data_IF_560018399739
#
_entry.id   IF_560018399739
#
_cell.length_a   1.000
_cell.length_b   1.000
_cell.length_c   1.000
_cell.angle_alpha   90.00
_cell.angle_beta   90.00
_cell.angle_gamma   90.00
#
_symmetry.space_group_name_H-M   'P 1'
#
loop_
_entity.id
_entity.type
_entity.pdbx_description
1 polymer ?
#
# COMPACT_ATOMS: atom_id res chain seq x y z
N UNK A 1 4.78 -70.29 -64.06
CA UNK A 1 5.14 -68.61 -64.40
C UNK A 1 4.31 -67.35 -63.61
N UNK A 2 3.23 -67.86 -63.40
CA UNK A 2 2.51 -67.57 -62.42
C UNK A 2 2.22 -66.41 -61.21
N UNK A 3 3.05 -67.03 -60.13
CA UNK A 3 3.55 -67.02 -58.94
C UNK A 3 4.29 -65.78 -58.31
N UNK A 4 5.47 -65.49 -59.28
CA UNK A 4 5.80 -64.43 -58.92
C UNK A 4 5.17 -63.13 -59.41
N UNK A 5 4.83 -62.67 -60.30
CA UNK A 5 3.79 -61.38 -60.17
C UNK A 5 2.70 -61.04 -59.53
N UNK A 6 2.20 -62.33 -58.86
CA UNK A 6 1.18 -62.18 -57.94
C UNK A 6 1.94 -61.52 -56.88
N UNK A 7 2.79 -62.05 -56.16
CA UNK A 7 3.65 -61.49 -55.21
C UNK A 7 4.23 -60.44 -55.38
N UNK A 8 4.54 -59.97 -56.15
CA UNK A 8 5.33 -58.36 -56.97
C UNK A 8 3.87 -58.16 -56.80
N UNK A 9 2.72 -58.12 -57.56
CA UNK A 9 1.41 -57.38 -57.17
C UNK A 9 1.21 -56.74 -55.98
N UNK A 10 1.04 -57.75 -54.78
CA UNK A 10 0.90 -57.52 -53.06
C UNK A 10 1.80 -56.99 -52.73
N UNK A 11 3.44 -57.25 -53.23
CA UNK A 11 4.12 -56.15 -52.49
C UNK A 11 3.92 -55.03 -52.83
N UNK A 12 3.30 -54.59 -53.77
CA UNK A 12 3.14 -53.01 -54.13
C UNK A 12 2.13 -52.31 -53.68
N UNK A 13 1.06 -53.44 -53.51
CA UNK A 13 -0.01 -53.44 -52.71
C UNK A 13 0.11 -52.66 -51.26
N UNK A 14 0.78 -53.47 -50.62
CA UNK A 14 1.53 -53.32 -49.44
C UNK A 14 2.14 -52.10 -49.20
N UNK A 15 3.22 -51.70 -49.89
CA UNK A 15 4.06 -50.22 -49.85
C UNK A 15 3.14 -49.18 -49.81
N UNK A 16 2.49 -49.41 -51.07
CA UNK A 16 1.40 -48.03 -50.90
C UNK A 16 0.46 -47.95 -50.09
N UNK A 17 -0.04 -49.01 -49.25
CA UNK A 17 -1.06 -48.77 -47.88
C UNK A 17 -0.35 -48.28 -46.68
N UNK A 18 1.29 -48.31 -46.73
CA UNK A 18 2.04 -48.23 -46.14
C UNK A 18 2.50 -46.58 -46.41
N UNK A 19 2.88 -46.36 -47.21
CA UNK A 19 2.59 -44.61 -47.90
C UNK A 19 1.37 -44.12 -47.40
N UNK A 20 0.52 -44.36 -47.87
CA UNK A 20 -0.90 -44.26 -47.34
C UNK A 20 -1.09 -43.69 -45.86
N UNK A 21 -0.76 -44.44 -45.07
CA UNK A 21 -0.83 -44.74 -43.71
C UNK A 21 -0.01 -43.78 -43.19
N UNK A 22 1.11 -43.49 -43.66
CA UNK A 22 2.29 -42.72 -43.40
C UNK A 22 1.77 -40.96 -43.79
N UNK A 23 1.42 -40.88 -44.96
CA UNK A 23 0.69 -39.90 -45.33
C UNK A 23 -0.16 -39.16 -44.08
N UNK A 24 -1.56 -40.11 -43.90
CA UNK A 24 -2.62 -39.66 -42.41
C UNK A 24 -1.91 -39.60 -41.43
N UNK A 25 -0.66 -40.16 -40.99
CA UNK A 25 -0.02 -40.10 -39.62
C UNK A 25 0.56 -38.82 -39.81
N UNK A 26 1.10 -38.20 -40.87
CA UNK A 26 1.62 -36.81 -41.30
C UNK A 26 0.57 -36.15 -40.84
N UNK A 27 -0.36 -36.17 -42.18
CA UNK A 27 -1.84 -34.95 -41.80
C UNK A 27 -1.89 -34.84 -40.68
N UNK A 28 -2.45 -36.12 -39.42
CA UNK A 28 -2.63 -35.62 -37.67
C UNK A 28 -1.65 -35.20 -37.13
N UNK A 29 -0.39 -35.31 -37.37
CA UNK A 29 0.98 -34.56 -36.54
C UNK A 29 0.82 -33.54 -37.08
N UNK A 30 0.35 -32.52 -38.05
CA UNK A 30 0.12 -31.29 -38.29
C UNK A 30 -0.91 -30.45 -37.29
N UNK A 31 -1.49 -30.91 -37.23
CA UNK A 31 -2.94 -29.84 -35.92
C UNK A 31 -2.67 -30.67 -34.36
N UNK A 32 -1.70 -30.66 -34.36
CA UNK A 32 -1.43 -30.00 -32.29
C UNK A 32 -2.23 -28.64 -32.68
N UNK A 33 -3.17 -28.30 -31.94
CA UNK A 33 -3.42 -27.18 -31.97
C UNK A 33 -2.02 -26.25 -30.60
N UNK A 34 -1.27 -25.84 -31.25
CA UNK A 34 -0.04 -25.13 -30.35
C UNK A 34 -1.34 -23.58 -30.36
N UNK A 35 -1.41 -23.67 -29.32
CA UNK A 35 -1.67 -22.38 -28.63
C UNK A 35 -1.07 -21.56 -28.69
N UNK A 36 -0.70 -20.49 -29.45
CA UNK A 36 -0.38 -19.78 -30.18
C UNK A 36 -0.10 -18.86 -28.36
N UNK A 37 1.09 -18.82 -27.87
CA UNK A 37 0.76 -18.02 -26.68
C UNK A 37 0.86 -16.37 -26.52
N UNK A 38 1.38 -16.25 -28.12
CA UNK A 38 1.04 -14.81 -28.26
C UNK A 38 -0.58 -14.44 -28.40
N UNK A 39 -1.03 -15.20 -29.28
CA UNK A 39 -2.28 -15.01 -29.36
C UNK A 39 -3.27 -14.93 -28.25
N UNK A 40 -2.66 -15.92 -27.26
CA UNK A 40 -3.24 -15.92 -26.04
C UNK A 40 -3.53 -14.79 -25.31
N UNK A 41 -1.83 -14.49 -25.27
CA UNK A 41 -1.59 -13.10 -24.32
C UNK A 41 -2.29 -12.10 -24.92
N UNK A 42 -2.23 -11.91 -26.29
CA UNK A 42 -3.18 -10.75 -26.86
C UNK A 42 -4.75 -10.40 -26.72
N UNK A 43 -5.66 -11.69 -26.51
CA UNK A 43 -6.60 -11.89 -25.81
C UNK A 43 -6.86 -11.74 -24.69
N UNK A 44 -5.89 -12.58 -23.76
CA UNK A 44 -5.96 -11.60 -22.54
C UNK A 44 -5.50 -10.46 -21.88
N UNK A 45 -4.98 -9.96 -22.64
CA UNK A 45 -4.35 -8.48 -22.82
C UNK A 45 -5.63 -7.43 -23.21
N UNK A 46 -6.80 -7.97 -24.22
CA UNK A 46 -7.67 -7.27 -24.33
C UNK A 46 -8.51 -7.27 -23.36
N UNK A 47 -9.11 -8.47 -22.60
CA UNK A 47 -10.02 -8.60 -21.58
C UNK A 47 -10.10 -7.49 -20.23
N UNK A 48 -8.18 -6.99 -19.92
CA UNK A 48 -7.72 -6.80 -19.32
C UNK A 48 -7.81 -4.66 -20.07
N UNK A 49 -8.55 -4.28 -18.43
CA UNK A 49 -8.30 -2.69 -19.29
C UNK A 49 -7.09 -2.35 -18.42
N UNK A 50 -6.47 -0.63 -19.08
CA UNK A 50 -5.70 -0.51 -18.68
C UNK A 50 -5.35 0.61 -17.30
N UNK A 51 -4.37 0.09 -16.22
CA UNK A 51 -4.54 0.51 -15.02
C UNK A 51 -3.78 2.12 -14.97
N UNK A 52 -4.53 3.04 -14.47
CA UNK A 52 -4.06 4.51 -14.22
C UNK A 52 -4.13 4.18 -12.22
N UNK A 53 -3.35 4.98 -11.96
CA UNK A 53 -3.49 5.34 -10.37
C UNK A 53 -4.23 6.34 -9.71
N UNK A 54 -4.83 6.42 -9.17
CA UNK A 54 -5.76 7.60 -8.50
C UNK A 54 -6.16 7.09 -7.31
N UNK A 55 -5.45 7.37 -6.10
CA UNK A 55 -5.48 6.99 -4.82
C UNK A 55 -7.28 7.58 -4.14
N UNK A 56 -6.91 8.84 -4.87
CA UNK A 56 -8.29 9.82 -4.05
C UNK A 56 -9.17 9.50 -4.13
N UNK A 57 -9.47 8.60 -5.88
CA UNK A 57 -11.03 8.59 -5.83
C UNK A 57 -10.76 6.65 -6.51
N UNK A 58 -9.49 6.01 -5.09
CA UNK A 58 -9.54 4.78 -4.52
C UNK A 58 -9.62 4.05 -5.70
N UNK A 59 -8.93 4.61 -6.76
CA UNK A 59 -8.12 3.70 -7.60
C UNK A 59 -6.89 2.88 -7.83
N UNK A 60 -6.99 2.38 -6.47
CA UNK A 60 -5.17 1.29 -6.14
C UNK A 60 -5.30 -0.01 -7.38
N UNK A 61 -3.92 -0.32 -7.54
CA UNK A 61 -3.32 -1.84 -7.92
C UNK A 61 -4.58 -2.86 -6.98
N UNK A 62 -4.79 -2.76 -5.57
CA UNK A 62 -5.65 -3.77 -4.73
C UNK A 62 -7.10 -4.20 -5.43
N UNK A 63 -7.38 -2.80 -5.70
CA UNK A 63 -9.11 -2.42 -6.35
C UNK A 63 -9.11 -3.06 -7.54
N UNK A 64 -7.82 -2.58 -9.00
CA UNK A 64 -8.31 -2.97 -9.82
C UNK A 64 -7.13 -4.33 -10.26
N UNK A 65 -6.23 -5.11 -9.51
CA UNK A 65 -6.47 -6.47 -9.52
C UNK A 65 -6.97 -7.32 -9.01
N UNK A 66 -8.15 -7.22 -7.96
CA UNK A 66 -8.97 -7.48 -7.65
C UNK A 66 -9.55 -8.00 -8.69
N UNK A 67 -10.28 -7.12 -9.18
CA UNK A 67 -11.10 -6.85 -10.85
C UNK A 67 -10.55 -8.28 -11.73
N UNK A 68 -9.41 -8.09 -11.81
CA UNK A 68 -8.85 -9.27 -13.02
C UNK A 68 -7.96 -10.45 -12.40
N UNK A 69 -8.15 -10.56 -10.75
CA UNK A 69 -7.77 -12.00 -10.41
C UNK A 69 -7.81 -13.33 -11.29
N UNK A 70 -8.74 -13.56 -11.92
CA UNK A 70 -9.01 -14.71 -12.22
C UNK A 70 -8.45 -14.46 -13.64
N UNK A 71 -8.30 -13.36 -14.33
CA UNK A 71 -7.55 -13.85 -15.51
C UNK A 71 -6.22 -13.90 -15.25
N UNK A 72 -5.79 -13.45 -13.81
CA UNK A 72 -4.38 -13.69 -14.27
C UNK A 72 -3.58 -14.92 -13.32
N UNK A 73 -4.93 -15.74 -13.23
CA UNK A 73 -4.43 -17.22 -11.86
C UNK A 73 -4.80 -18.31 -12.64
N UNK A 74 -6.13 -18.18 -12.97
CA UNK A 74 -6.80 -19.05 -14.04
C UNK A 74 -6.39 -18.98 -15.44
N UNK A 75 -7.04 -17.89 -16.27
CA UNK A 75 -7.09 -17.67 -17.85
C UNK A 75 -5.34 -18.69 -17.89
N UNK A 76 -4.94 -17.16 -17.51
CA UNK A 76 -3.27 -16.84 -17.91
C UNK A 76 -2.11 -18.26 -17.29
N UNK A 77 -3.00 -19.55 -16.80
CA UNK A 77 -2.23 -20.71 -15.79
C UNK A 77 -1.62 -21.14 -17.03
N UNK A 78 -1.63 -21.13 -17.95
CA UNK A 78 -0.68 -21.73 -18.99
C UNK A 78 -0.12 -20.94 -19.39
N UNK A 79 -0.01 -19.66 -19.47
CA UNK A 79 1.75 -19.40 -19.02
C UNK A 79 2.89 -19.03 -17.95
N UNK A 80 4.16 -19.04 -18.70
CA UNK A 80 5.42 -19.39 -17.53
C UNK A 80 5.26 -17.59 -16.45
N UNK A 81 5.54 -17.79 -15.64
CA UNK A 81 5.69 -16.61 -14.75
C UNK A 81 6.32 -15.61 -15.30
N UNK A 82 7.19 -15.55 -16.52
CA UNK A 82 8.54 -14.11 -17.36
C UNK A 82 6.70 -13.68 -18.18
N UNK A 83 5.69 -14.36 -18.91
CA UNK A 83 4.74 -14.16 -19.67
C UNK A 83 3.71 -13.45 -18.56
N UNK A 84 3.03 -13.85 -17.32
CA UNK A 84 2.11 -13.31 -16.74
C UNK A 84 2.71 -11.76 -16.03
N UNK A 85 4.06 -11.99 -15.92
CA UNK A 85 4.65 -10.21 -15.26
C UNK A 85 4.49 -9.39 -16.71
N UNK A 86 4.70 -9.68 -17.79
CA UNK A 86 5.13 -9.25 -19.08
C UNK A 86 3.22 -8.81 -19.34
N UNK A 87 2.16 -9.62 -19.39
CA UNK A 87 0.98 -9.37 -19.41
C UNK A 87 0.57 -8.33 -18.59
N UNK A 88 0.78 -8.23 -17.11
CA UNK A 88 0.71 -7.29 -15.69
C UNK A 88 0.94 -5.94 -16.39
N UNK A 89 2.92 -6.34 -16.53
CA UNK A 89 3.19 -4.95 -17.02
C UNK A 89 2.53 -4.18 -17.92
N UNK A 90 2.26 -4.59 -18.91
CA UNK A 90 1.62 -4.43 -20.05
C UNK A 90 0.43 -3.74 -20.14
N UNK A 91 -0.02 -3.80 -18.58
CA UNK A 91 -1.63 -3.08 -18.52
C UNK A 91 -1.14 -2.15 -17.76
N UNK A 92 -0.14 -1.33 -17.56
CA UNK A 92 0.10 -0.25 -16.67
C UNK A 92 0.10 1.09 -17.92
N UNK A 93 0.14 2.02 -17.73
CA UNK A 93 -0.06 3.33 -18.61
C UNK A 93 1.80 3.35 -18.46
N UNK A 94 1.89 4.25 -19.04
CA UNK A 94 3.63 4.81 -19.14
C UNK A 94 3.73 5.56 -17.82
N UNK A 95 2.86 6.16 -17.37
CA UNK A 95 3.40 6.94 -16.22
C UNK A 95 3.60 5.77 -15.06
N UNK A 96 2.74 4.81 -14.55
CA UNK A 96 2.89 3.43 -13.53
C UNK A 96 3.69 3.20 -13.88
N UNK A 97 4.19 2.50 -15.25
CA UNK A 97 5.15 1.85 -16.14
C UNK A 97 6.62 2.36 -15.45
N UNK A 98 6.92 3.45 -15.76
CA UNK A 98 7.94 3.79 -15.35
C UNK A 98 8.29 4.48 -13.88
N UNK A 99 7.36 4.56 -13.19
CA UNK A 99 7.45 4.46 -11.99
C UNK A 99 7.93 3.04 -11.06
N UNK A 100 7.29 2.21 -11.59
CA UNK A 100 7.66 0.80 -10.88
C UNK A 100 9.21 0.42 -11.73
N UNK A 101 9.05 0.77 -13.07
CA UNK A 101 10.65 0.44 -13.22
C UNK A 101 11.66 0.73 -11.95
N UNK A 102 11.10 2.57 -12.22
CA UNK A 102 11.98 3.24 -11.23
C UNK A 102 12.02 2.63 -9.96
N UNK A 103 11.73 2.24 -9.82
CA UNK A 103 10.90 1.94 -7.81
C UNK A 103 11.85 0.39 -7.65
N UNK A 104 12.06 -1.15 -9.04
CA UNK A 104 12.46 -1.92 -8.59
C UNK A 104 14.14 -1.77 -9.14
N UNK A 105 14.65 -0.72 -9.69
CA UNK A 105 16.25 -0.96 -9.88
C UNK A 105 17.01 -1.18 -8.30
N UNK A 106 18.36 -1.98 -8.80
CA UNK A 106 18.72 -2.09 -9.98
C UNK A 106 18.16 -3.49 -10.08
N UNK A 107 17.47 -3.74 -10.22
CA UNK A 107 17.23 -5.40 -10.97
C UNK A 107 16.17 -4.76 -11.87
N UNK A 108 15.83 -5.31 -12.79
CA UNK A 108 14.84 -5.89 -13.67
C UNK A 108 13.59 -6.30 -14.00
N UNK A 109 12.60 -6.56 -15.28
CA UNK A 109 11.43 -6.82 -14.36
C UNK A 109 11.07 -8.73 -14.63
N UNK A 110 12.55 -8.94 -15.75
CA UNK A 110 12.65 -10.48 -15.96
C UNK A 110 13.39 -11.02 -14.61
N UNK A 111 13.87 -10.33 -13.68
CA UNK A 111 14.58 -11.12 -12.45
C UNK A 111 13.46 -11.19 -11.46
N UNK A 112 12.55 -10.52 -11.41
CA UNK A 112 11.27 -10.69 -10.39
C UNK A 112 10.17 -11.45 -11.20
N UNK A 113 9.37 -12.29 -10.01
CA UNK A 113 8.82 -13.34 -10.26
C UNK A 113 6.98 -12.59 -10.04
N UNK A 114 6.05 -13.51 -10.47
CA UNK A 114 4.72 -12.89 -10.56
C UNK A 114 4.09 -12.23 -8.99
N UNK A 115 4.80 -13.29 -7.91
CA UNK A 115 3.96 -12.56 -6.94
C UNK A 115 4.81 -11.57 -5.98
N UNK A 116 6.17 -11.68 -6.11
CA UNK A 116 7.23 -10.30 -6.55
C UNK A 116 6.62 -8.94 -6.75
N UNK A 117 6.69 -9.19 -8.49
CA UNK A 117 6.04 -8.05 -9.00
C UNK A 117 4.84 -7.36 -8.44
N UNK A 118 3.93 -8.60 -8.09
CA UNK A 118 2.21 -8.17 -7.58
C UNK A 118 2.45 -7.44 -5.97
N UNK A 119 3.68 -8.08 -4.96
CA UNK A 119 4.02 -7.14 -3.94
C UNK A 119 4.71 -5.42 -4.27
N UNK A 120 5.28 -5.60 -5.06
CA UNK A 120 5.68 -4.40 -5.69
C UNK A 120 4.77 -3.08 -5.96
N UNK A 121 3.82 -4.08 -7.08
CA UNK A 121 2.63 -2.79 -7.52
C UNK A 121 1.74 -2.71 -6.50
N UNK A 122 1.40 -3.23 -5.62
CA UNK A 122 0.52 -2.79 -4.40
C UNK A 122 1.22 -2.23 -3.34
N UNK A 123 2.85 -2.48 -3.26
CA UNK A 123 3.66 -1.44 -2.20
C UNK A 123 3.72 -0.01 -3.04
N UNK A 124 3.88 0.26 -4.16
CA UNK A 124 3.93 1.62 -4.68
C UNK A 124 2.47 2.02 -5.11
N UNK A 125 1.21 1.58 -5.54
CA UNK A 125 0.57 1.92 -5.84
C UNK A 125 -0.96 1.71 -5.19
N UNK A 126 -0.69 1.07 -3.76
CA UNK A 126 -1.73 0.80 -2.81
C UNK A 126 -2.86 1.92 -2.17
N UNK A 127 -3.19 1.48 -1.38
CA UNK A 127 -3.67 2.76 -0.50
C UNK A 127 -2.91 3.29 -0.13
N UNK A 128 -2.59 4.88 0.09
CA UNK A 128 -1.79 5.44 0.54
C UNK A 128 -2.46 6.01 2.10
N UNK A 129 -3.92 5.73 2.69
CA UNK A 129 -4.60 6.20 3.55
C UNK A 129 -4.24 5.01 4.78
N UNK A 130 -3.58 5.37 6.01
CA UNK A 130 -3.60 4.49 6.95
C UNK A 130 -4.79 4.18 7.83
N UNK A 131 -5.10 2.48 8.38
CA UNK A 131 -5.98 2.17 8.69
C UNK A 131 -6.72 2.81 9.79
N UNK A 132 -6.13 3.52 10.12
CA UNK A 132 -6.80 4.91 11.41
C UNK A 132 -7.38 5.90 10.37
N UNK A 133 -6.96 6.51 10.00
CA UNK A 133 -7.80 7.50 8.87
C UNK A 133 -9.21 6.84 8.05
N UNK A 134 -8.68 5.30 7.80
CA UNK A 134 -10.25 4.63 7.24
C UNK A 134 -11.37 4.19 7.67
N UNK A 135 -10.72 4.03 9.51
CA UNK A 135 -11.35 3.56 10.40
C UNK A 135 -12.31 4.89 10.73
N UNK A 136 -11.77 6.24 11.27
CA UNK A 136 -12.18 7.29 11.49
C UNK A 136 -13.16 7.73 10.42
N UNK A 137 -12.85 7.71 9.08
CA UNK A 137 -13.77 8.23 8.47
C UNK A 137 -14.90 7.54 8.06
N UNK A 138 -15.05 6.24 8.72
CA UNK A 138 -15.63 5.26 8.38
C UNK A 138 -17.10 5.82 9.49
N UNK A 139 -16.57 6.26 10.37
CA UNK A 139 -17.49 6.37 11.37
C UNK A 139 -18.30 8.41 11.58
N UNK A 140 -17.65 8.39 10.50
CA UNK A 140 -18.40 10.05 9.71
C UNK A 140 -19.26 9.84 9.03
N UNK A 141 -19.77 8.67 8.22
CA UNK A 141 -20.03 7.88 6.78
C UNK A 141 -21.64 8.77 7.61
N UNK A 142 -22.35 10.18 6.83
CA UNK A 142 -23.39 10.25 6.42
C UNK A 142 -24.03 10.79 5.40
N UNK A 143 -25.58 10.60 5.12
CA UNK A 143 -26.08 10.12 3.57
C UNK A 143 -26.44 11.57 3.33
N UNK A 144 -25.96 11.38 1.95
CA UNK A 144 -26.34 13.22 1.96
C UNK A 144 -27.70 13.33 1.43
N UNK A 145 -27.86 14.58 1.05
CA UNK A 145 -29.64 14.97 1.11
C UNK A 145 -30.15 14.52 -0.39
N UNK A 146 -29.53 14.20 -1.33
CA UNK A 146 -29.87 13.94 -2.73
C UNK A 146 -29.25 12.41 -3.06
N UNK A 147 -28.21 12.24 -2.10
CA UNK A 147 -28.06 10.55 -2.90
C UNK A 147 -28.97 9.42 -2.20
N UNK A 148 -29.40 8.54 -3.66
CA UNK A 148 -30.06 7.75 -3.30
C UNK A 148 -29.89 6.45 -2.55
N UNK A 149 -30.61 5.62 -1.61
CA UNK A 149 -30.52 5.12 -1.09
C UNK A 149 -29.44 3.66 -1.06
N UNK A 150 -29.92 2.94 -2.46
CA UNK A 150 -28.55 1.86 -2.82
C UNK A 150 -26.84 2.64 -2.83
N UNK A 151 -26.97 4.04 -3.40
CA UNK A 151 -25.24 4.30 -3.33
C UNK A 151 -24.91 4.46 -2.33
N UNK A 152 -25.68 5.16 -0.85
CA UNK A 152 -25.59 5.44 0.57
C UNK A 152 -25.35 3.44 0.95
N UNK A 153 -26.37 2.78 0.66
CA UNK A 153 -26.07 1.47 1.05
C UNK A 153 -24.13 1.05 0.90
N UNK A 154 -24.33 1.18 -0.74
CA UNK A 154 -22.47 0.96 -0.95
C UNK A 154 -21.68 1.27 -1.02
N UNK A 155 -21.76 2.65 -0.49
CA UNK A 155 -20.69 3.37 0.51
C UNK A 155 -20.30 2.74 1.95
N UNK A 156 -21.45 2.97 2.57
CA UNK A 156 -21.19 2.14 4.04
C UNK A 156 -20.94 0.67 3.94
N UNK A 157 -20.91 -0.12 3.13
CA UNK A 157 -20.72 -1.26 3.16
C UNK A 157 -19.56 -1.75 2.80
N UNK A 158 -18.96 -0.81 1.77
CA UNK A 158 -17.77 -1.19 1.23
C UNK A 158 -16.61 -0.24 2.50
N UNK A 159 -17.19 0.66 2.92
CA UNK A 159 -16.37 1.59 4.00
C UNK A 159 -16.39 0.81 5.66
N UNK A 160 -16.90 -0.10 5.76
CA UNK A 160 -16.99 -0.96 6.89
C UNK A 160 -16.32 -2.39 6.31
N UNK A 161 -16.26 -2.71 5.13
CA UNK A 161 -15.19 -3.63 4.51
C UNK A 161 -14.04 -3.28 5.41
N UNK A 162 -13.34 -2.06 4.63
CA UNK A 162 -12.38 -1.48 4.93
C UNK A 162 -11.80 -0.97 6.02
N UNK A 163 -13.10 -0.75 6.94
CA UNK A 163 -12.67 -0.77 8.29
C UNK A 163 -12.15 -1.53 9.27
N UNK A 164 -12.75 -3.49 8.18
CA UNK A 164 -11.78 -4.10 9.19
C UNK A 164 -12.21 -4.30 10.06
N UNK A 165 -13.45 -4.50 10.98
CA UNK A 165 -14.33 -4.80 11.61
C UNK A 165 -14.39 -6.27 12.64
N UNK A 166 -14.07 -7.44 11.79
CA UNK A 166 -13.88 -8.40 12.32
C UNK A 166 -12.68 -8.65 12.96
N UNK A 167 -11.54 -7.53 12.37
CA UNK A 167 -10.41 -7.62 12.92
C UNK A 167 -9.79 -6.62 14.69
N UNK A 168 -10.96 -6.01 14.36
CA UNK A 168 -10.71 -4.78 15.57
C UNK A 168 -11.10 -5.37 17.19
N UNK A 169 -9.87 -5.24 18.48
CA UNK A 169 -10.45 -5.87 19.27
C UNK A 169 -10.99 -4.36 20.00
N UNK A 170 -11.92 -5.07 21.32
CA UNK A 170 -12.25 -3.77 22.31
C UNK A 170 -11.24 -2.73 22.39
N UNK A 171 -10.48 -3.63 22.87
CA UNK A 171 -8.94 -1.89 23.14
C UNK A 171 -8.79 -1.64 21.80
N UNK A 172 -8.54 -1.92 20.85
CA UNK A 172 -8.60 -1.30 19.67
C UNK A 172 -9.51 0.00 18.77
N UNK A 173 -10.33 -0.46 19.54
CA UNK A 173 -11.64 0.48 19.89
C UNK A 173 -11.84 1.61 19.99
N UNK A 174 -11.65 1.11 21.31
CA UNK A 174 -11.96 2.29 22.48
C UNK A 174 -10.33 3.35 21.94
N UNK A 175 -9.19 3.14 21.75
CA UNK A 175 -8.16 3.70 21.56
C UNK A 175 -8.42 4.55 20.07
N UNK A 176 -8.79 3.91 19.65
CA UNK A 176 -9.76 4.64 18.45
C UNK A 176 -10.63 5.85 19.08
N UNK A 177 -11.51 5.66 19.85
CA UNK A 177 -12.69 6.55 20.17
C UNK A 177 -11.82 7.95 21.10
N UNK A 178 -10.65 7.36 21.50
CA UNK A 178 -10.10 8.18 22.56
C UNK A 178 -9.43 9.13 21.51
N UNK A 179 -8.25 8.45 20.91
CA UNK A 179 -7.73 9.74 20.06
C UNK A 179 -8.89 10.33 18.85
N UNK A 180 -9.98 9.61 18.36
CA UNK A 180 -10.45 10.70 17.75
C UNK A 180 -10.83 11.52 18.35
N UNK A 181 -11.07 11.85 19.52
CA UNK A 181 -11.95 12.73 20.79
C UNK A 181 -11.04 14.00 20.88
N UNK A 182 -9.61 14.22 20.84
CA UNK A 182 -8.79 14.34 20.80
C UNK A 182 -8.79 15.98 19.71
N UNK A 183 -10.16 16.55 19.65
CA UNK A 183 -10.01 17.24 18.75
C UNK A 183 -9.51 18.72 18.80
N UNK A 184 -9.55 19.25 19.85
CA UNK A 184 -8.43 20.26 20.12
C UNK A 184 -7.24 21.05 19.41
N UNK A 185 -6.68 21.91 19.25
CA UNK A 185 -5.74 22.25 18.24
C UNK A 185 -4.40 22.21 19.48
N UNK A 186 -4.58 21.92 21.11
CA UNK A 186 -3.13 22.02 21.42
C UNK A 186 -2.87 20.60 21.72
N UNK A 187 -3.80 19.86 21.28
CA UNK A 187 -3.84 18.48 21.24
C UNK A 187 -3.07 17.47 20.45
N UNK A 188 -2.27 17.94 19.29
CA UNK A 188 -2.18 17.84 17.64
C UNK A 188 -0.63 17.14 17.68
N UNK A 189 -0.53 17.33 18.93
CA UNK A 189 1.07 16.69 19.05
C UNK A 189 0.78 15.74 19.88
N UNK A 190 -0.28 15.30 20.52
CA UNK A 190 -0.45 14.26 21.77
C UNK A 190 -0.94 13.46 20.16
N UNK A 191 -1.94 13.53 19.75
CA UNK A 191 -2.33 12.80 18.58
C UNK A 191 -1.39 12.21 17.88
N UNK A 192 -0.66 12.98 17.20
CA UNK A 192 0.70 12.19 16.61
C UNK A 192 1.24 11.08 17.32
N UNK A 193 1.41 11.20 18.04
CA UNK A 193 2.72 10.19 19.21
C UNK A 193 1.31 8.90 19.72
N UNK A 194 0.42 9.45 19.85
CA UNK A 194 -0.90 8.52 20.27
C UNK A 194 -1.17 7.66 19.26
N UNK A 195 -1.31 7.92 17.65
CA UNK A 195 -1.15 7.26 16.53
C UNK A 195 -0.34 6.37 16.83
N UNK A 196 0.58 6.83 16.40
CA UNK A 196 1.85 6.51 16.39
C UNK A 196 2.06 4.79 17.29
N UNK A 197 1.49 5.27 18.55
CA UNK A 197 2.04 4.08 19.54
C UNK A 197 0.69 3.21 19.22
N UNK A 198 -0.46 3.42 18.55
CA UNK A 198 -1.64 2.36 17.94
C UNK A 198 -1.20 1.61 17.12
N UNK A 199 0.21 2.16 16.11
CA UNK A 199 0.68 1.46 14.66
C UNK A 199 1.55 0.80 15.18
N UNK A 200 2.21 0.94 16.39
CA UNK A 200 3.44 0.11 16.80
C UNK A 200 3.29 -1.27 17.54
N UNK A 201 1.81 -1.19 18.61
CA UNK A 201 1.25 -1.53 19.25
C UNK A 201 -0.22 -1.98 19.50
N UNK A 202 -0.11 -3.46 18.59
CA UNK A 202 -1.66 -3.86 18.25
C UNK A 202 -2.16 -4.29 19.64
N UNK A 203 -1.58 -4.51 21.00
CA UNK A 203 -2.12 -4.67 22.07
C UNK A 203 -2.60 -3.59 23.15
N UNK A 204 -2.19 -2.34 22.61
CA UNK A 204 -2.34 -0.93 23.52
C UNK A 204 -3.71 -0.54 23.71
N UNK A 205 -4.08 -0.73 25.31
CA UNK A 205 -5.39 -0.61 25.51
C UNK A 205 -5.18 1.09 25.99
N UNK A 206 -6.43 2.01 26.08
CA UNK A 206 -7.12 2.83 26.65
C UNK A 206 -6.12 3.77 27.70
N UNK A 207 -6.10 2.45 28.46
CA UNK A 207 -4.88 3.02 29.75
C UNK A 207 -3.69 3.28 29.35
N UNK A 208 -2.83 2.61 28.86
CA UNK A 208 -1.53 2.64 27.87
C UNK A 208 -1.55 4.20 27.54
N UNK A 209 -2.75 4.67 26.38
CA UNK A 209 -2.26 6.19 25.96
C UNK A 209 -2.94 7.28 26.58
N UNK A 210 -3.95 7.01 27.71
CA UNK A 210 -3.81 8.20 28.57
C UNK A 210 -2.75 8.46 29.37
N UNK A 211 -2.07 7.02 29.76
CA UNK A 211 -0.89 7.16 30.81
C UNK A 211 0.71 7.99 29.74
N UNK A 212 0.97 7.69 28.53
CA UNK A 212 1.62 8.28 27.89
C UNK A 212 0.87 9.78 27.24
N UNK A 213 -0.31 10.06 26.77
CA UNK A 213 -1.13 11.69 27.22
C UNK A 213 -0.20 12.25 28.43
N UNK A 214 -0.36 11.55 29.37
CA UNK A 214 0.17 12.26 30.73
C UNK A 214 1.59 12.54 30.93
N UNK A 215 2.44 11.44 30.61
CA UNK A 215 3.92 11.26 30.72
C UNK A 215 4.13 12.53 29.32
N UNK A 216 3.37 12.85 27.92
CA UNK A 216 4.01 13.42 26.97
C UNK A 216 3.95 14.77 27.83
N UNK A 217 2.69 15.42 28.27
CA UNK A 217 2.08 16.25 29.14
C UNK A 217 2.89 17.30 29.94
N UNK A 218 3.98 15.74 31.00
CA UNK A 218 4.90 16.45 31.86
C UNK A 218 6.44 16.43 31.32
N UNK A 219 6.69 15.88 30.15
CA UNK A 219 8.02 16.39 29.65
C UNK A 219 7.71 17.67 28.82
N UNK A 220 6.84 17.97 28.49
CA UNK A 220 6.54 19.45 27.39
C UNK A 220 6.75 20.42 28.58
N UNK A 221 6.06 20.07 29.64
CA UNK A 221 6.66 21.02 31.23
C UNK A 221 8.15 20.89 30.82
N UNK A 222 8.44 19.94 31.56
CA UNK A 222 10.15 20.23 31.59
C UNK A 222 10.58 20.77 30.31
N UNK A 223 10.55 20.26 29.58
CA UNK A 223 11.57 20.93 28.26
C UNK A 223 11.13 22.18 28.37
N UNK A 224 10.19 23.01 28.63
CA UNK A 224 9.98 24.36 28.97
C UNK A 224 10.93 25.04 30.10
N UNK A 225 10.67 24.09 31.26
CA UNK A 225 12.22 24.48 32.44
C UNK A 225 13.64 24.90 31.59
N UNK A 226 13.99 23.73 30.67
CA UNK A 226 15.31 23.79 30.30
C UNK A 226 15.69 24.79 29.04
N UNK A 227 14.36 25.37 28.55
CA UNK A 227 14.45 26.41 27.74
C UNK A 227 14.57 27.54 28.25
N UNK A 228 13.73 27.68 29.11
CA UNK A 228 13.68 29.28 30.01
C UNK A 228 15.02 29.42 31.02
N UNK A 229 15.69 28.46 31.21
CA UNK A 229 16.73 28.38 31.83
C UNK A 229 18.00 29.29 31.09
N UNK A 230 17.90 29.26 29.56
CA UNK A 230 18.84 29.79 28.56
C UNK A 230 18.71 31.04 28.12
N UNK A 231 17.73 31.74 29.33
CA UNK A 231 17.28 33.31 28.77
C UNK A 231 17.68 34.21 29.93
N UNK A 232 18.17 33.62 30.89
CA UNK A 232 18.49 35.02 32.06
C UNK A 232 19.88 34.70 32.17
N UNK A 233 20.85 34.65 31.62
CA UNK A 233 22.45 34.42 31.87
C UNK A 233 23.05 35.76 31.17
N UNK A 234 22.20 36.70 31.16
CA UNK A 234 22.68 38.13 30.96
C UNK A 234 23.11 39.29 31.25
N UNK A 235 22.66 39.44 32.99
CA UNK A 235 22.02 40.77 33.47
C UNK A 235 22.75 40.68 35.23
N UNK A 236 22.86 40.23 35.37
CA UNK A 236 23.50 40.11 36.72
C UNK A 236 25.28 40.06 36.96
N UNK A 237 26.11 41.10 36.27
CA UNK A 237 27.14 41.53 36.93
C UNK A 237 27.41 42.67 37.88
N UNK A 238 27.24 42.49 38.76
CA UNK A 238 28.09 43.59 39.97
C UNK A 238 28.32 44.67 39.38
N UNK A 239 27.83 46.10 40.26
CA UNK A 239 28.19 47.27 40.65
C UNK A 239 28.80 47.10 42.57
N UNK A 240 30.20 47.24 42.64
CA UNK A 240 30.45 47.45 43.80
C UNK A 240 30.29 49.16 43.75
N UNK A 241 29.84 49.65 44.49
CA UNK A 241 30.08 50.60 45.12
C UNK A 241 31.26 51.05 46.17
N UNK A 242 32.16 51.94 45.96
CA UNK A 242 33.75 52.31 46.22
C UNK A 242 33.10 53.87 47.24
N UNK A 243 33.60 53.80 48.31
CA UNK A 243 33.61 54.62 49.19
C UNK A 243 34.42 56.16 48.67
N UNK A 244 33.38 57.24 48.80
CA UNK A 244 34.28 58.43 49.35
C UNK A 244 33.91 59.34 50.60
N UNK A 245 34.57 59.62 51.64
CA UNK A 245 34.34 60.15 52.55
C UNK A 245 34.70 61.64 53.03
N UNK A 246 33.80 62.16 52.71
CA UNK A 246 34.14 63.84 53.35
C UNK A 246 32.97 64.41 54.71
N UNK A 247 34.55 64.39 55.72
CA UNK A 247 33.75 64.84 56.59
C UNK A 247 34.07 66.57 56.83
N UNK A 248 32.94 66.87 57.51
CA UNK A 248 33.10 68.20 58.20
C UNK A 248 31.75 68.62 59.06
N UNK A 249 32.71 68.51 60.42
CA UNK A 249 32.08 69.34 61.57
C UNK A 249 30.66 69.66 61.85
N UNK A 250 30.44 68.56 63.10
CA UNK A 250 29.52 69.37 64.09
C UNK A 250 29.71 70.58 64.90
N UNK A 251 28.59 71.33 66.09
CA UNK A 251 27.03 70.89 66.27
C UNK A 251 26.46 71.77 67.02
N UNK A 252 24.91 71.80 67.07
CA UNK A 252 24.18 72.12 68.19
C UNK A 252 23.84 73.92 68.41
N UNK A 253 22.26 74.07 68.89
CA UNK A 253 22.15 74.39 70.33
C UNK A 253 20.56 74.78 70.03
N UNK A 254 19.57 74.02 70.97
CA UNK A 254 18.15 74.56 71.64
C UNK A 254 17.84 76.67 70.50
N UNK A 255 16.60 76.12 70.65
CA UNK A 255 15.21 76.75 71.02
C UNK A 255 13.79 76.39 70.40
#
# INVERSE_FOLDING_TARGET
MASNEQLQTLLKGQQKLQEQIIQMLQQQQIQTPSLNVESLMDTLSRSISEFTYDPENGVTFDAWYARYTDIFTVDASKLDQSARVRLLLRKLNTTEHDKYLSFILPKVPNQLDFDETINILKKVFGAQTSLFNVRYNCLKITKAPDEDIMTFTSTVNRECERFRLGDLTSDQFKSLIFVSGLQAPEDAEYRIRLLSRIETDKTVTIQDLAEEYTRLTNLKRDAKLVEDQGTTDGSSILAVKSKNNGSKRNPAIHA
#
